data_IF_109079684304
#
_entry.id   IF_109079684304
#
_cell.length_a   1.000
_cell.length_b   1.000
_cell.length_c   1.000
_cell.angle_alpha   90.00
_cell.angle_beta   90.00
_cell.angle_gamma   90.00
#
_symmetry.space_group_name_H-M   'P 1'
#
loop_
_entity.id
_entity.type
_entity.pdbx_description
1 polymer ?
#
# COMPACT_ATOMS: atom_id res chain seq x y z
N UNK A 1 18.21 18.44 0.09
CA UNK A 1 17.48 18.55 -0.94
C UNK A 1 16.38 16.81 -0.14
N UNK A 2 15.26 17.86 -0.29
CA UNK A 2 14.02 17.08 0.10
C UNK A 2 12.60 18.25 -1.01
N UNK A 3 13.19 18.22 -2.18
CA UNK A 3 11.74 18.81 -2.85
C UNK A 3 10.81 17.61 -2.75
N UNK A 4 9.85 17.73 -2.52
CA UNK A 4 8.67 16.74 -2.87
C UNK A 4 8.17 17.71 -3.26
N UNK A 5 6.78 17.00 -4.55
CA UNK A 5 6.13 17.36 -5.27
C UNK A 5 5.13 18.35 -4.75
N UNK A 6 4.82 19.82 -5.15
CA UNK A 6 3.85 19.95 -4.45
C UNK A 6 2.42 20.14 -5.37
N UNK A 7 1.55 19.54 -5.11
CA UNK A 7 0.39 19.12 -5.91
C UNK A 7 -1.09 19.32 -5.19
N UNK A 8 -1.55 20.91 -5.28
CA UNK A 8 -2.22 21.69 -4.23
C UNK A 8 -3.38 21.63 -4.54
N UNK A 9 -4.23 20.77 -5.65
CA UNK A 9 -5.39 20.32 -6.25
C UNK A 9 -5.67 18.80 -6.21
N UNK A 10 -4.96 18.19 -5.53
CA UNK A 10 -5.13 16.76 -5.07
C UNK A 10 -5.58 15.84 -4.57
N UNK A 11 -6.52 14.99 -4.74
CA UNK A 11 -6.56 14.10 -3.26
C UNK A 11 -5.52 12.80 -3.00
N UNK A 12 -5.13 12.53 -2.04
CA UNK A 12 -4.14 12.39 -1.30
C UNK A 12 -4.76 11.10 -0.61
N UNK A 13 -4.04 9.61 -0.60
CA UNK A 13 -4.46 8.60 0.31
C UNK A 13 -3.13 7.66 0.14
N UNK A 14 -2.64 6.98 1.10
CA UNK A 14 -2.05 5.68 1.09
C UNK A 14 -3.20 4.96 1.37
N UNK A 15 -2.75 3.85 0.70
CA UNK A 15 -3.09 2.65 0.45
C UNK A 15 -1.80 1.52 0.83
N UNK A 16 -2.48 0.60 2.59
CA UNK A 16 -1.82 -0.55 2.58
C UNK A 16 -2.38 -1.96 2.12
N UNK A 17 -1.24 -2.87 1.22
CA UNK A 17 -1.29 -3.91 0.35
C UNK A 17 0.29 -4.72 0.85
N UNK A 18 0.94 -4.74 1.60
CA UNK A 18 2.25 -4.88 2.12
C UNK A 18 2.65 -5.20 0.29
N UNK A 19 3.26 -6.38 0.00
CA UNK A 19 3.99 -6.12 -1.36
C UNK A 19 2.72 -5.98 -2.77
N UNK A 20 1.79 -6.18 -2.39
CA UNK A 20 0.59 -5.77 -3.27
C UNK A 20 0.13 -4.39 -3.65
N UNK A 21 0.22 -3.49 -2.39
CA UNK A 21 0.05 -2.02 -2.42
C UNK A 21 -0.08 -1.04 -3.92
N UNK A 22 0.92 -1.62 -4.90
CA UNK A 22 0.97 -0.36 -5.87
C UNK A 22 -0.10 -1.30 -6.67
N UNK A 23 -0.42 -3.01 -6.75
CA UNK A 23 -1.56 -2.97 -7.58
C UNK A 23 -2.94 -2.94 -7.40
N UNK A 24 -3.32 -2.73 -5.59
CA UNK A 24 -4.48 -1.84 -5.17
C UNK A 24 -4.33 -0.60 -5.44
N UNK A 25 -3.50 -0.18 -5.42
CA UNK A 25 -3.59 1.40 -5.22
C UNK A 25 -3.92 1.65 -7.30
N UNK A 26 -3.12 1.20 -8.15
CA UNK A 26 -3.78 1.33 -9.22
C UNK A 26 -4.75 0.75 -9.76
N UNK A 27 -5.17 -0.60 -8.98
CA UNK A 27 -7.20 -0.69 -9.83
C UNK A 27 -8.30 0.94 -9.14
N UNK A 28 -7.39 1.21 -7.54
CA UNK A 28 -8.37 2.18 -7.13
C UNK A 28 -8.42 3.43 -7.89
N UNK A 29 -7.16 3.69 -8.64
CA UNK A 29 -6.95 5.08 -9.40
C UNK A 29 -7.59 5.01 -10.41
N UNK A 30 -7.22 3.29 -11.47
CA UNK A 30 -7.79 2.87 -12.97
C UNK A 30 -9.47 3.38 -12.42
N UNK A 31 -10.63 2.93 -11.58
CA UNK A 31 -11.37 3.21 -11.77
C UNK A 31 -11.62 4.67 -11.28
N UNK A 32 -10.94 5.42 -10.36
CA UNK A 32 -11.52 7.17 -10.19
C UNK A 32 -11.13 7.42 -11.60
N UNK A 33 -9.63 7.46 -12.06
CA UNK A 33 -9.67 7.86 -13.31
C UNK A 33 -10.83 7.82 -14.50
N UNK A 34 -11.46 6.27 -14.58
CA UNK A 34 -12.33 5.96 -15.31
C UNK A 34 -13.72 6.75 -14.96
N UNK A 35 -13.84 6.82 -13.77
CA UNK A 35 -15.71 7.61 -13.53
C UNK A 35 -15.25 9.33 -13.38
N UNK A 36 -14.03 9.92 -13.27
CA UNK A 36 -14.01 11.25 -12.92
C UNK A 36 -13.25 11.88 -14.15
N UNK A 37 -12.53 10.79 -15.26
CA UNK A 37 -11.80 11.51 -15.97
C UNK A 37 -10.64 12.65 -16.01
N UNK A 38 -10.21 12.54 -14.64
CA UNK A 38 -9.06 13.04 -14.09
C UNK A 38 -7.85 12.09 -14.06
N UNK A 39 -6.68 12.85 -14.43
CA UNK A 39 -5.37 12.10 -14.31
C UNK A 39 -5.12 11.33 -12.64
N UNK A 40 -4.05 10.32 -12.66
CA UNK A 40 -3.86 10.22 -11.16
C UNK A 40 -2.51 9.79 -11.37
N UNK A 41 -1.88 10.16 -9.86
CA UNK A 41 -0.29 9.59 -9.57
C UNK A 41 -0.32 8.46 -9.09
N UNK A 42 -0.24 7.12 -9.46
CA UNK A 42 0.36 5.81 -8.33
C UNK A 42 1.67 5.65 -7.72
N UNK A 43 2.11 6.12 -6.46
CA UNK A 43 3.17 5.88 -6.22
C UNK A 43 3.61 4.59 -5.15
N UNK A 44 4.23 3.96 -5.48
CA UNK A 44 4.95 2.73 -4.31
C UNK A 44 6.46 2.92 -4.03
N UNK A 45 6.31 3.45 -2.72
CA UNK A 45 7.79 3.44 -2.30
C UNK A 45 7.78 2.54 -0.81
N UNK A 46 9.36 2.19 -0.68
CA UNK A 46 9.86 1.41 0.54
C UNK A 46 10.57 1.50 0.81
N UNK A 47 11.21 1.81 2.33
CA UNK A 47 12.05 1.71 3.23
C UNK A 47 12.10 0.34 4.05
N UNK A 48 11.88 -0.49 3.24
CA UNK A 48 12.59 -1.51 4.15
C UNK A 48 13.80 -2.52 4.96
N UNK A 49 14.64 -2.05 4.40
CA UNK A 49 15.93 -2.00 5.22
C UNK A 49 16.26 -1.56 6.62
N UNK A 50 15.01 -0.99 7.09
CA UNK A 50 14.57 -0.13 8.68
C UNK A 50 14.07 -1.29 9.47
N UNK A 51 13.78 -2.11 8.83
CA UNK A 51 12.48 -3.20 9.30
C UNK A 51 13.12 -4.68 9.11
N UNK A 52 14.45 -4.74 8.64
CA UNK A 52 15.51 -5.95 8.05
C UNK A 52 15.71 -6.05 10.21
N UNK A 53 15.74 -7.50 10.46
CA UNK A 53 16.28 -8.34 11.56
C UNK A 53 17.22 -9.11 11.34
N UNK A 54 18.39 -8.74 11.17
CA UNK A 54 19.60 -9.54 11.30
C UNK A 54 19.66 -11.12 11.23
N UNK A 55 18.90 -11.22 12.64
CA UNK A 55 19.04 -12.56 12.90
C UNK A 55 17.89 -13.68 12.07
N UNK A 56 17.42 -12.96 11.43
CA UNK A 56 16.16 -13.42 10.39
C UNK A 56 17.07 -13.56 8.98
N UNK A 57 17.59 -14.49 8.72
CA UNK A 57 18.04 -14.61 7.62
C UNK A 57 17.58 -14.55 5.99
N UNK A 58 16.07 -15.03 6.13
CA UNK A 58 15.51 -14.68 5.21
C UNK A 58 15.23 -13.32 4.49
N UNK A 59 14.52 -12.37 5.35
CA UNK A 59 14.43 -10.74 5.23
C UNK A 59 16.01 -10.63 4.78
N UNK A 60 16.44 -10.63 5.82
CA UNK A 60 18.40 -9.54 5.66
C UNK A 60 19.07 -9.57 4.00
N UNK A 61 18.32 -10.70 3.52
CA UNK A 61 18.96 -11.00 2.11
C UNK A 61 18.04 -10.47 0.96
N UNK A 62 16.73 -10.37 1.36
CA UNK A 62 15.90 -10.07 0.31
C UNK A 62 15.67 -8.66 0.19
N UNK A 63 15.12 -7.51 2.35
CA UNK A 63 14.47 -6.44 1.84
C UNK A 63 15.51 -5.42 1.12
N UNK A 64 15.15 -4.76 0.38
CA UNK A 64 15.58 -3.09 0.27
C UNK A 64 14.75 -2.29 0.02
N UNK A 65 14.97 -0.97 -0.14
CA UNK A 65 14.90 0.27 -0.52
C UNK A 65 14.39 0.21 -1.66
N UNK A 66 13.58 1.03 -2.26
CA UNK A 66 12.88 1.36 -3.12
C UNK A 66 11.66 2.02 -3.50
N UNK A 67 11.60 2.99 -4.45
CA UNK A 67 10.06 3.61 -5.43
C UNK A 67 10.13 3.89 -6.16
N UNK A 68 8.62 3.39 -7.09
CA UNK A 68 8.48 3.70 -8.23
C UNK A 68 7.08 4.28 -8.47
N UNK A 69 6.55 5.04 -9.37
CA UNK A 69 5.62 5.56 -9.62
C UNK A 69 4.94 5.47 -11.57
N UNK A 70 3.42 5.45 -10.97
CA UNK A 70 3.27 5.53 -12.87
C UNK A 70 1.98 6.58 -12.61
N UNK A 71 2.07 7.55 -13.56
CA UNK A 71 0.90 8.39 -14.11
C UNK A 71 -0.34 7.52 -15.04
N UNK A 72 -1.55 7.38 -14.57
CA UNK A 72 -2.40 7.05 -15.37
C UNK A 72 -3.72 8.07 -15.82
N UNK A 73 -4.00 8.18 -16.55
CA UNK A 73 -4.63 9.08 -17.58
C UNK A 73 -6.21 8.88 -17.94
N UNK A 74 -7.12 9.41 -18.32
CA UNK A 74 -8.39 9.19 -19.19
C UNK A 74 -8.07 8.85 -20.73
N UNK A 75 -8.69 7.55 -21.19
CA UNK A 75 -8.10 6.65 -22.07
C UNK A 75 -10.03 6.95 -23.05
N UNK A 76 -10.41 7.00 -24.08
CA UNK A 76 -11.28 7.23 -25.28
C UNK A 76 -11.29 5.99 -25.54
N UNK A 77 -10.22 4.87 -26.15
CA UNK A 77 -10.68 3.69 -26.55
C UNK A 77 -10.68 2.49 -25.55
N UNK A 78 -12.08 2.06 -25.80
CA UNK A 78 -12.39 0.71 -24.57
C UNK A 78 -11.69 -0.50 -24.93
N UNK A 79 -10.51 -0.29 -25.98
CA UNK A 79 -9.67 -1.67 -26.04
C UNK A 79 -8.12 -1.67 -25.83
N UNK A 80 -8.27 -0.29 -24.77
CA UNK A 80 -6.70 -0.06 -23.95
C UNK A 80 -6.80 0.03 -22.91
N UNK A 81 -5.43 0.17 -22.61
CA UNK A 81 -5.99 0.83 -20.91
C UNK A 81 -5.43 -0.72 -20.41
N UNK A 82 -6.07 -0.46 -19.02
CA UNK A 82 -5.88 -1.60 -17.73
C UNK A 82 -7.13 -2.61 -18.39
N UNK A 83 -6.95 -3.94 -18.83
CA UNK A 83 -8.46 -4.32 -19.70
C UNK A 83 -8.27 -5.25 -18.82
N UNK A 84 -7.97 -5.93 -17.50
CA UNK A 84 -8.59 -6.43 -16.37
C UNK A 84 -8.05 -6.44 -15.42
N UNK A 85 -8.34 -7.13 -14.42
CA UNK A 85 -7.51 -7.22 -13.04
C UNK A 85 -7.94 -8.42 -12.22
N UNK A 86 -7.53 -9.03 -11.55
CA UNK A 86 -7.70 -9.62 -10.50
C UNK A 86 -7.18 -9.62 -9.39
N UNK A 87 -8.08 -9.06 -7.73
CA UNK A 87 -7.41 -8.98 -6.65
C UNK A 87 -7.73 -10.15 -5.96
N UNK A 88 -7.31 -10.47 -4.62
CA UNK A 88 -7.49 -11.47 -3.62
C UNK A 88 -6.60 -11.21 -2.46
N UNK A 89 -7.20 -11.70 -1.06
CA UNK A 89 -6.74 -11.81 -0.13
C UNK A 89 -7.31 -12.73 0.45
N UNK A 90 -6.22 -13.83 1.16
CA UNK A 90 -6.45 -14.86 1.58
C UNK A 90 -6.02 -14.42 3.26
N UNK A 91 -6.65 -14.25 4.61
CA UNK A 91 -6.72 -13.62 6.05
C UNK A 91 -6.24 -15.10 6.25
N UNK A 92 -6.20 -16.48 5.84
CA UNK A 92 -5.85 -17.81 6.88
C UNK A 92 -4.93 -18.02 7.26
N UNK A 93 -3.73 -17.37 5.99
CA UNK A 93 -2.09 -17.08 6.49
C UNK A 93 -1.82 -15.99 7.39
N UNK A 94 -2.59 -15.28 7.79
CA UNK A 94 -2.34 -13.83 8.66
C UNK A 94 -0.82 -13.85 9.19
N UNK A 95 -0.94 -15.55 10.16
CA UNK A 95 0.20 -15.87 11.18
C UNK A 95 2.13 -15.54 10.05
N UNK A 96 1.67 -16.08 8.66
CA UNK A 96 2.95 -16.27 8.53
C UNK A 96 4.19 -15.29 8.13
N UNK A 97 3.31 -13.91 8.33
CA UNK A 97 4.43 -12.70 7.32
C UNK A 97 4.11 -11.51 8.36
N UNK A 98 4.73 -11.31 9.63
CA UNK A 98 4.33 -10.30 10.54
C UNK A 98 5.14 -9.60 11.05
N UNK A 99 4.64 -8.02 11.69
CA UNK A 99 5.36 -6.80 12.05
C UNK A 99 4.91 -6.70 13.02
N UNK A 100 5.39 -7.80 14.52
CA UNK A 100 4.96 -7.24 15.53
C UNK A 100 4.52 -6.17 15.74
N UNK A 101 3.42 -5.28 16.21
CA UNK A 101 2.90 -4.20 16.87
C UNK A 101 3.87 -3.04 17.68
N UNK A 102 4.49 -2.24 18.37
CA UNK A 102 4.95 -1.63 19.27
C UNK A 102 4.10 -1.57 20.28
N UNK A 103 5.18 -1.98 21.47
CA UNK A 103 4.29 -2.37 22.83
C UNK A 103 3.11 -1.19 23.29
N UNK A 104 3.42 -0.08 22.85
CA UNK A 104 2.62 1.14 23.23
C UNK A 104 1.03 0.86 22.48
N UNK A 105 1.22 0.09 21.18
CA UNK A 105 -0.07 0.34 20.53
C UNK A 105 -0.79 -1.25 20.95
N UNK A 106 0.01 -2.27 21.16
CA UNK A 106 -0.36 -3.39 21.92
C UNK A 106 -0.96 -2.96 23.68
N UNK A 107 -0.41 -2.15 23.91
CA UNK A 107 -1.31 -2.02 25.87
C UNK A 107 -2.24 -1.36 25.23
N UNK A 108 -2.79 -0.61 24.25
CA UNK A 108 -4.05 0.23 23.98
C UNK A 108 -5.28 -0.86 23.29
N UNK A 109 -4.63 -1.81 22.43
CA UNK A 109 -5.95 -2.52 21.97
C UNK A 109 -6.08 -3.78 22.59
N UNK A 110 -5.19 -4.28 23.78
CA UNK A 110 -5.38 -5.30 24.87
C UNK A 110 -6.43 -4.19 26.23
N UNK A 111 -6.17 -2.97 26.04
CA UNK A 111 -7.42 -1.97 27.16
C UNK A 111 -8.33 -1.75 26.18
N UNK A 112 -8.61 -2.14 24.99
CA UNK A 112 -9.82 -1.88 24.55
C UNK A 112 -10.88 -3.01 24.17
N UNK A 113 -10.14 -3.98 24.04
CA UNK A 113 -10.86 -5.71 24.21
C UNK A 113 -11.33 -6.04 25.62
N UNK A 114 -10.74 -5.28 26.36
CA UNK A 114 -11.45 -5.74 27.96
C UNK A 114 -12.59 -5.03 28.45
N UNK A 115 -13.22 -4.01 27.82
CA UNK A 115 -13.97 -2.66 28.26
C UNK A 115 -15.53 -3.25 27.20
N UNK A 116 -15.63 -4.30 26.36
CA UNK A 116 -16.95 -4.80 25.94
C UNK A 116 -17.84 -5.66 26.77
N UNK A 117 -18.12 -5.34 28.05
CA UNK A 117 -19.49 -6.29 28.34
C UNK A 117 -20.51 -6.87 27.15
N UNK A 118 -20.19 -8.31 27.46
CA UNK A 118 -21.78 -9.31 26.47
C UNK A 118 -23.16 -8.40 26.99
#
# INVERSE_FOLDING_TARGET
MTSQRRLDNSITVDLTGACAGFIYALMFDDGSTRLHGNPALVIAANILSRRINPAERASAVLFADAAGAAVIGPCDEADRGILGASVDSDGSCYGLIQIPAAEAISRSIATSTRSRPA
#
